data_IF_419100598854
#
_entry.id   IF_419100598854
#
_cell.length_a   1.000
_cell.length_b   1.000
_cell.length_c   1.000
_cell.angle_alpha   90.00
_cell.angle_beta   90.00
_cell.angle_gamma   90.00
#
_symmetry.space_group_name_H-M   'P 1'
#
loop_
_entity.id
_entity.type
_entity.pdbx_description
1 polymer ?
#
# COMPACT_ATOMS: atom_id res chain seq x y z
N UNK A 1 8.07 -2.32 21.68
CA UNK A 1 7.86 -2.68 20.29
C UNK A 1 7.01 -2.80 19.27
N UNK A 2 7.28 -2.21 18.52
CA UNK A 2 6.14 -1.99 17.49
C UNK A 2 5.25 -3.38 17.01
N UNK A 3 4.33 -3.72 17.11
CA UNK A 3 3.20 -4.49 16.20
C UNK A 3 3.33 -4.94 15.10
N UNK A 4 3.78 -3.96 14.39
CA UNK A 4 4.00 -3.95 12.74
C UNK A 4 5.22 -4.76 12.30
N UNK A 5 6.34 -4.44 13.42
CA UNK A 5 7.32 -5.35 12.88
C UNK A 5 7.29 -6.72 13.43
N UNK A 6 6.68 -6.95 14.48
CA UNK A 6 6.25 -8.28 14.90
C UNK A 6 5.46 -9.29 13.74
N UNK A 7 4.38 -8.88 13.18
CA UNK A 7 3.58 -9.00 12.00
C UNK A 7 4.57 -9.36 10.62
N UNK A 8 5.45 -8.52 10.15
CA UNK A 8 6.26 -8.40 9.66
C UNK A 8 7.80 -9.49 9.92
N UNK A 9 8.21 -9.51 10.84
CA UNK A 9 9.03 -10.44 11.28
C UNK A 9 8.73 -12.37 11.13
N UNK A 10 7.15 -11.84 11.46
CA UNK A 10 6.75 -13.66 11.68
C UNK A 10 6.19 -13.75 10.39
N UNK A 11 5.69 -12.98 9.16
CA UNK A 11 5.45 -13.20 7.92
C UNK A 11 6.76 -14.05 7.50
N UNK A 12 7.94 -13.22 7.50
CA UNK A 12 9.22 -12.92 6.60
C UNK A 12 9.99 -14.74 7.28
N UNK A 13 9.62 -15.15 8.51
CA UNK A 13 10.30 -16.31 9.29
C UNK A 13 9.20 -17.08 8.44
N UNK A 14 7.73 -17.61 8.48
CA UNK A 14 7.18 -18.04 8.25
C UNK A 14 7.09 -18.69 6.45
N UNK A 15 7.41 -17.23 5.62
CA UNK A 15 8.15 -17.69 4.25
C UNK A 15 9.30 -18.23 3.44
N UNK A 16 10.04 -18.06 4.71
CA UNK A 16 11.48 -18.60 4.51
C UNK A 16 11.55 -19.91 5.17
N UNK A 17 11.33 -20.26 6.09
CA UNK A 17 11.23 -21.77 6.43
C UNK A 17 10.07 -22.64 5.76
N UNK A 18 8.45 -22.40 5.56
CA UNK A 18 7.90 -22.68 4.67
C UNK A 18 7.04 -22.38 3.40
N UNK A 19 7.73 -21.74 2.95
CA UNK A 19 7.76 -21.19 1.72
C UNK A 19 8.10 -21.92 0.28
N UNK A 20 7.27 -22.30 -0.84
CA UNK A 20 7.77 -22.58 -2.03
C UNK A 20 8.74 -22.22 -3.08
N UNK A 21 9.72 -22.58 -3.20
CA UNK A 21 10.31 -21.93 -4.06
C UNK A 21 10.24 -22.25 -5.65
N UNK A 22 10.31 -21.63 -6.34
CA UNK A 22 10.29 -21.43 -7.64
C UNK A 22 11.41 -21.30 -8.71
N UNK A 23 12.54 -21.88 -8.02
CA UNK A 23 13.84 -22.38 -8.65
C UNK A 23 13.78 -22.68 -10.34
N UNK A 24 12.87 -23.74 -10.31
CA UNK A 24 12.37 -24.58 -11.57
C UNK A 24 11.83 -24.02 -11.87
N UNK A 25 10.71 -23.35 -12.07
CA UNK A 25 9.57 -23.03 -12.66
C UNK A 25 10.62 -21.53 -13.99
N UNK A 26 10.17 -21.45 -14.86
CA UNK A 26 9.58 -20.36 -16.02
C UNK A 26 9.35 -18.88 -14.81
N UNK A 27 9.91 -17.83 -14.85
CA UNK A 27 9.52 -16.33 -13.81
C UNK A 27 9.56 -15.43 -14.82
N UNK A 28 8.42 -14.58 -14.86
CA UNK A 28 8.93 -13.20 -15.73
C UNK A 28 9.85 -12.36 -15.02
N UNK A 29 9.54 -11.91 -13.88
CA UNK A 29 10.73 -10.85 -13.16
C UNK A 29 12.37 -11.18 -13.69
N UNK A 30 12.91 -10.40 -14.09
CA UNK A 30 14.43 -10.49 -14.05
C UNK A 30 15.51 -9.35 -13.39
N UNK A 31 16.30 -9.63 -12.71
CA UNK A 31 17.38 -8.96 -12.44
C UNK A 31 17.94 -7.84 -13.35
N UNK A 32 18.53 -6.74 -12.99
CA UNK A 32 19.15 -5.71 -13.73
C UNK A 32 20.08 -6.48 -14.85
N UNK A 33 21.11 -7.35 -14.27
CA UNK A 33 22.05 -8.12 -14.79
C UNK A 33 21.24 -9.40 -15.88
N UNK A 34 19.80 -9.17 -16.17
CA UNK A 34 19.32 -10.08 -17.10
C UNK A 34 18.78 -11.36 -16.50
N UNK A 35 19.26 -11.95 -15.22
CA UNK A 35 19.21 -13.19 -14.91
C UNK A 35 17.62 -13.18 -14.11
N UNK A 36 16.93 -14.76 -14.28
CA UNK A 36 15.46 -14.80 -13.73
C UNK A 36 16.16 -14.51 -12.24
N UNK A 37 14.63 -13.60 -11.83
CA UNK A 37 14.50 -13.16 -10.15
C UNK A 37 13.41 -14.17 -9.89
N UNK A 38 14.21 -15.25 -9.35
CA UNK A 38 13.21 -16.21 -8.32
C UNK A 38 12.65 -16.12 -7.44
N UNK A 39 12.10 -16.73 -6.67
CA UNK A 39 10.89 -16.41 -5.00
C UNK A 39 11.28 -17.65 -4.37
N UNK A 40 11.24 -17.67 -3.02
CA UNK A 40 10.11 -17.79 -1.85
C UNK A 40 9.05 -17.69 -1.88
N UNK A 41 7.67 -18.44 -1.57
CA UNK A 41 6.51 -17.64 -1.28
C UNK A 41 5.53 -18.11 -0.86
N UNK A 42 4.97 -17.62 -0.16
CA UNK A 42 3.30 -18.14 0.59
C UNK A 42 2.24 -17.74 0.00
N UNK A 43 1.06 -18.64 -0.07
CA UNK A 43 0.05 -18.38 -0.42
C UNK A 43 -0.98 -17.80 0.42
N UNK A 44 -1.88 -16.78 0.40
CA UNK A 44 -2.87 -16.44 1.21
C UNK A 44 -2.26 -16.03 2.52
N UNK A 45 -1.35 -14.68 2.92
CA UNK A 45 -0.87 -14.70 4.06
C UNK A 45 -2.28 -12.96 4.52
N UNK A 46 -2.45 -13.42 5.70
CA UNK A 46 -3.84 -12.27 6.51
C UNK A 46 -3.16 -11.71 7.57
N UNK A 47 -3.07 -10.28 7.32
CA UNK A 47 -2.38 -9.32 8.26
C UNK A 47 -3.68 -8.27 8.78
N UNK A 48 -3.54 -7.97 10.15
CA UNK A 48 -5.04 -7.10 10.69
C UNK A 48 -4.11 -5.94 11.42
N UNK A 49 -4.02 -4.86 11.53
CA UNK A 49 -3.24 -3.66 11.52
C UNK A 49 -4.17 -3.16 12.65
N UNK A 50 -4.34 -2.92 13.76
CA UNK A 50 -5.59 -1.63 14.40
C UNK A 50 -4.80 -0.81 14.68
N UNK A 51 -5.19 0.41 13.83
CA UNK A 51 -5.16 1.72 13.93
C UNK A 51 -5.15 2.61 15.13
N UNK A 52 -6.01 2.31 15.86
CA UNK A 52 -6.69 3.32 16.96
C UNK A 52 -5.20 2.79 18.20
N UNK A 53 -4.24 1.54 17.96
CA UNK A 53 -3.47 1.11 19.00
C UNK A 53 -1.73 1.79 18.11
N UNK A 54 -1.38 1.90 17.26
CA UNK A 54 -0.44 2.26 16.36
C UNK A 54 -0.59 2.47 14.97
N UNK A 55 0.47 3.31 14.48
CA UNK A 55 0.37 3.26 13.06
C UNK A 55 1.03 2.29 12.39
N UNK A 56 0.81 1.75 11.85
CA UNK A 56 1.84 0.54 11.22
C UNK A 56 2.95 0.61 9.97
N UNK A 57 3.94 1.31 10.63
CA UNK A 57 5.38 1.80 10.32
C UNK A 57 6.27 0.74 10.63
N UNK A 58 7.35 0.42 9.77
CA UNK A 58 8.31 -0.41 10.56
C UNK A 58 9.81 0.18 10.87
N UNK A 59 10.12 -0.54 12.13
CA UNK A 59 11.04 0.43 13.29
C UNK A 59 12.64 -0.20 12.73
N UNK A 60 12.46 -1.62 12.33
CA UNK A 60 13.46 -2.75 11.77
C UNK A 60 14.52 -2.42 10.84
N UNK A 61 13.48 -1.19 10.03
CA UNK A 61 13.94 -1.12 9.05
C UNK A 61 13.09 0.68 8.33
N UNK A 62 13.64 1.23 8.20
CA UNK A 62 13.13 2.60 7.55
C UNK A 62 12.36 2.71 6.51
N UNK A 63 11.21 3.27 6.88
CA UNK A 63 10.13 3.41 5.49
C UNK A 63 10.12 5.22 5.36
N UNK A 64 10.19 5.13 3.80
CA UNK A 64 10.24 6.14 3.14
C UNK A 64 8.59 7.39 3.59
N UNK A 65 8.63 7.49 4.67
CA UNK A 65 7.15 7.98 5.25
C UNK A 65 6.26 9.19 4.33
N UNK A 66 7.64 10.24 3.98
CA UNK A 66 6.77 11.16 2.95
C UNK A 66 6.51 10.87 1.63
N UNK A 67 7.64 10.16 1.13
CA UNK A 67 7.75 9.68 -0.37
C UNK A 67 6.26 8.59 0.01
N UNK A 68 5.97 7.57 0.51
CA UNK A 68 4.96 6.49 0.58
C UNK A 68 3.38 7.41 0.94
N UNK A 69 3.43 8.94 0.95
CA UNK A 69 2.50 9.65 1.69
C UNK A 69 2.48 10.32 0.24
N UNK A 70 3.28 11.28 -0.40
CA UNK A 70 2.88 11.94 -1.50
C UNK A 70 2.58 10.72 -3.10
N UNK A 71 3.00 9.38 -2.92
CA UNK A 71 2.39 8.60 -3.68
C UNK A 71 1.05 8.29 -3.40
N UNK A 72 0.61 8.26 -2.45
CA UNK A 72 -0.77 8.03 -1.55
C UNK A 72 -1.64 9.28 -2.38
N UNK A 73 -1.11 10.06 -1.97
CA UNK A 73 -1.89 11.78 -2.63
C UNK A 73 -1.97 11.43 -4.42
N UNK A 74 -0.47 11.27 -5.18
CA UNK A 74 -0.83 11.07 -6.09
C UNK A 74 -2.06 10.12 -6.85
N UNK A 75 -1.70 8.87 -6.46
CA UNK A 75 -2.65 7.82 -6.79
C UNK A 75 -3.83 7.91 -6.40
N UNK A 76 -4.60 8.24 -5.31
CA UNK A 76 -5.77 8.50 -4.70
C UNK A 76 -6.58 10.01 -4.77
N UNK A 77 -6.00 11.15 -4.56
CA UNK A 77 -6.24 12.25 -4.60
C UNK A 77 -6.01 12.97 -5.73
N UNK A 78 -5.04 13.45 -6.92
CA UNK A 78 -4.64 13.37 -7.40
C UNK A 78 -5.18 12.75 -8.68
N UNK A 79 -5.49 11.56 -8.80
CA UNK A 79 -5.84 10.12 -9.75
C UNK A 79 -4.89 10.35 -10.58
N UNK A 80 -3.41 10.66 -11.13
CA UNK A 80 -2.95 10.91 -11.57
C UNK A 80 -2.34 9.47 -12.10
N UNK A 81 -1.51 9.50 -13.29
CA UNK A 81 -0.97 8.59 -14.16
C UNK A 81 0.38 8.47 -14.76
N UNK A 82 0.69 9.94 -14.09
CA UNK A 82 2.42 10.98 -14.86
C UNK A 82 3.09 11.06 -13.45
N UNK A 83 4.22 10.57 -14.00
CA UNK A 83 5.14 10.40 -13.00
C UNK A 83 5.85 11.82 -12.63
N UNK A 84 5.49 12.70 -13.54
CA UNK A 84 5.81 13.88 -13.65
C UNK A 84 4.75 15.39 -12.23
N UNK A 85 3.81 14.43 -11.63
CA UNK A 85 3.18 14.89 -10.66
C UNK A 85 3.47 14.13 -9.38
N UNK A 86 4.58 13.80 -9.33
CA UNK A 86 5.21 12.90 -8.51
C UNK A 86 6.36 13.35 -7.84
N UNK A 87 7.03 13.53 -6.87
CA UNK A 87 8.02 13.99 -6.40
C UNK A 87 9.28 13.34 -6.43
N UNK A 88 8.58 11.72 -6.54
CA UNK A 88 9.70 10.80 -6.25
C UNK A 88 9.83 9.68 -7.63
N UNK A 89 10.95 9.20 -7.89
CA UNK A 89 11.48 8.59 -8.85
C UNK A 89 11.40 6.97 -8.78
N UNK A 90 10.07 6.65 -7.97
CA UNK A 90 10.15 5.06 -7.53
C UNK A 90 9.25 4.38 -9.05
N UNK A 91 9.14 5.60 -9.64
CA UNK A 91 7.67 4.94 -10.78
C UNK A 91 8.50 4.77 -12.26
N UNK A 92 9.86 5.69 -12.65
CA UNK A 92 9.91 5.75 -13.65
C UNK A 92 10.27 4.66 -14.81
N UNK A 93 10.80 3.53 -13.94
CA UNK A 93 10.49 2.40 -14.47
C UNK A 93 9.76 1.49 -15.38
N UNK A 94 8.53 2.50 -15.01
CA UNK A 94 7.29 1.60 -15.53
C UNK A 94 6.23 3.35 -16.20
N UNK A 95 7.18 4.13 -16.41
CA UNK A 95 6.50 5.06 -16.99
C UNK A 95 6.95 5.07 -18.71
N UNK A 96 6.26 5.55 -19.29
CA UNK A 96 6.91 5.60 -21.13
C UNK A 96 7.44 7.18 -21.35
N UNK A 97 7.81 7.50 -22.79
CA UNK A 97 8.45 8.56 -23.07
C UNK A 97 7.97 10.06 -22.33
N UNK A 98 6.45 10.03 -22.00
CA UNK A 98 5.63 11.30 -21.76
C UNK A 98 5.25 10.87 -20.05
N UNK A 99 6.03 10.58 -19.75
CA UNK A 99 6.42 10.30 -17.98
C UNK A 99 4.86 9.59 -17.78
N UNK A 100 3.97 8.61 -18.64
CA UNK A 100 2.83 8.42 -18.73
C UNK A 100 3.04 6.94 -18.28
N UNK A 101 2.44 6.09 -16.90
CA UNK A 101 2.24 4.67 -16.53
C UNK A 101 0.76 4.12 -16.84
N UNK A 102 0.65 4.53 -18.23
CA UNK A 102 -0.53 3.81 -18.42
C UNK A 102 -1.83 4.47 -17.72
N UNK A 103 -3.22 3.18 -18.16
CA UNK A 103 -4.18 3.18 -17.62
C UNK A 103 -4.25 2.78 -16.07
N UNK A 104 -3.05 2.90 -15.70
CA UNK A 104 -3.14 2.07 -13.99
C UNK A 104 -2.87 3.04 -12.81
N UNK A 105 -4.13 2.71 -11.83
CA UNK A 105 -3.98 3.15 -10.48
C UNK A 105 -5.01 4.34 -10.69
N UNK A 106 -3.96 5.27 -9.90
CA UNK A 106 -4.94 7.33 -10.44
C UNK A 106 -6.15 7.06 -11.96
N UNK A 107 -5.50 6.61 -12.51
CA UNK A 107 -6.63 6.68 -14.17
C UNK A 107 -7.74 5.52 -13.91
N UNK A 108 -7.32 4.76 -13.17
CA UNK A 108 -8.74 3.24 -12.66
C UNK A 108 -9.71 4.57 -11.58
N UNK A 109 -9.02 5.03 -10.68
CA UNK A 109 -9.83 5.68 -9.68
C UNK A 109 -10.46 6.94 -10.35
N UNK A 110 -9.98 7.53 -11.54
CA UNK A 110 -10.44 8.62 -12.07
C UNK A 110 -12.09 8.69 -12.70
N UNK A 111 -12.21 7.16 -13.36
CA UNK A 111 -13.05 6.19 -14.32
C UNK A 111 -14.03 6.84 -13.06
N UNK A 112 -15.01 7.18 -14.21
CA UNK A 112 -16.49 7.94 -14.06
C UNK A 112 -17.37 6.75 -14.03
N UNK A 113 -18.45 6.01 -12.84
CA UNK A 113 -19.99 5.34 -13.05
C UNK A 113 -21.03 6.24 -12.87
N UNK A 114 -21.89 5.94 -13.74
CA UNK A 114 -23.39 6.41 -13.44
C UNK A 114 -23.94 5.17 -12.55
N UNK A 115 -24.40 6.12 -10.91
CA UNK A 115 -25.51 6.08 -9.60
C UNK A 115 -26.78 6.49 -9.77
N UNK A 116 -27.68 5.90 -9.06
CA UNK A 116 -28.52 6.64 -8.97
C UNK A 116 -29.03 8.39 -8.14
N UNK A 117 -27.71 8.01 -7.63
CA UNK A 117 -27.79 9.42 -7.35
C UNK A 117 -26.70 10.29 -7.80
N UNK A 118 -26.07 9.87 -9.15
CA UNK A 118 -25.20 10.95 -9.77
C UNK A 118 -24.02 10.31 -10.42
N UNK A 119 -23.44 10.63 -10.89
CA UNK A 119 -21.77 10.03 -11.97
C UNK A 119 -21.01 10.74 -10.89
N UNK A 120 -19.91 9.43 -10.56
CA UNK A 120 -18.97 9.76 -9.37
C UNK A 120 -17.74 8.23 -10.06
N UNK A 121 -16.76 9.49 -9.86
CA UNK A 121 -15.33 8.42 -9.75
C UNK A 121 -15.43 7.39 -8.74
N UNK A 122 -14.63 7.01 -8.17
CA UNK A 122 -14.23 5.46 -7.27
C UNK A 122 -14.29 6.48 -5.85
N UNK A 123 -13.16 7.26 -6.09
CA UNK A 123 -12.99 7.90 -4.59
C UNK A 123 -14.39 8.45 -3.93
N UNK A 124 -14.95 9.75 -4.86
CA UNK A 124 -16.01 10.57 -4.95
C UNK A 124 -17.27 9.65 -4.13
N UNK A 125 -17.58 8.42 -4.93
CA UNK A 125 -18.48 7.46 -4.39
C UNK A 125 -17.95 6.65 -3.38
N UNK A 126 -16.58 6.34 -2.60
CA UNK A 126 -16.41 6.41 -1.01
C UNK A 126 -16.90 7.33 -0.26
N UNK A 127 -16.81 8.49 -0.55
CA UNK A 127 -16.82 9.94 0.20
C UNK A 127 -18.45 10.22 -0.02
N UNK A 128 -18.85 10.02 -0.64
CA UNK A 128 -20.55 10.03 -0.95
C UNK A 128 -20.98 8.97 0.00
N UNK A 129 -20.68 7.81 -0.18
CA UNK A 129 -21.38 6.66 0.92
C UNK A 129 -21.19 6.43 1.84
N UNK A 130 -19.91 6.60 2.70
CA UNK A 130 -19.67 6.66 3.89
C UNK A 130 -20.22 8.15 4.64
N UNK A 131 -20.35 9.75 4.17
CA UNK A 131 -21.08 10.30 4.70
C UNK A 131 -22.55 10.05 4.78
N UNK A 132 -23.01 9.29 3.79
CA UNK A 132 -24.77 9.58 3.04
C UNK A 132 -25.47 7.89 3.39
N UNK A 133 -24.26 7.01 3.65
CA UNK A 133 -24.60 5.63 3.66
C UNK A 133 -23.63 5.19 4.54
N UNK A 134 -23.41 4.84 5.55
CA UNK A 134 -21.96 4.57 5.85
C UNK A 134 -22.24 2.80 6.47
N UNK A 135 -23.81 3.18 6.36
CA UNK A 135 -23.95 0.92 6.70
C UNK A 135 -24.08 0.27 5.38
N UNK A 136 -23.67 1.04 4.19
CA UNK A 136 -23.82 0.34 3.19
C UNK A 136 -22.79 -1.07 3.13
N UNK A 137 -23.07 -2.12 2.31
CA UNK A 137 -21.44 -3.20 2.16
C UNK A 137 -21.31 -3.17 1.03
N UNK A 138 -21.55 -2.07 0.15
CA UNK A 138 -21.11 -1.79 -1.35
C UNK A 138 -20.12 -0.67 -1.52
N UNK A 139 -19.33 0.07 -0.32
CA UNK A 139 -18.33 0.83 -0.06
C UNK A 139 -17.07 0.40 -0.71
N UNK A 140 -16.44 -0.34 -1.38
CA UNK A 140 -15.37 -0.08 -2.26
C UNK A 140 -14.84 0.27 -3.44
N UNK A 141 -13.50 0.25 -3.30
CA UNK A 141 -12.71 0.69 -5.39
C UNK A 141 -11.81 -0.75 -5.50
N UNK A 142 -11.88 -0.89 -6.73
CA UNK A 142 -11.39 -1.93 -7.62
C UNK A 142 -10.42 -1.09 -8.83
N UNK A 143 -9.68 -1.50 -9.34
CA UNK A 143 -8.27 -0.74 -9.75
C UNK A 143 -7.70 -1.92 -10.68
N UNK A 144 -8.23 -3.12 -10.63
CA UNK A 144 -7.83 -4.44 -11.51
C UNK A 144 -9.03 -4.06 -13.04
N UNK A 145 -8.75 -3.75 -13.75
CA UNK A 145 -9.90 -3.64 -14.86
C UNK A 145 -9.11 -4.02 -16.02
N UNK A 146 -9.93 -5.27 -16.42
CA UNK A 146 -9.95 -6.06 -17.38
C UNK A 146 -9.74 -5.98 -18.69
N UNK A 147 -10.54 -4.65 -19.19
CA UNK A 147 -10.71 -4.00 -20.93
C UNK A 147 -9.14 -3.24 -20.70
N UNK A 148 -8.30 -3.17 -19.51
CA UNK A 148 -7.53 -1.43 -19.75
C UNK A 148 -6.24 -2.31 -19.76
N UNK A 149 -6.00 -3.53 -19.16
CA UNK A 149 -4.81 -4.29 -18.73
C UNK A 149 -3.55 -3.88 -19.98
N UNK A 150 -3.90 -4.21 -20.98
CA UNK A 150 -2.55 -4.16 -22.01
C UNK A 150 -2.71 -2.73 -22.34
N UNK A 151 -2.99 -1.94 -21.34
CA UNK A 151 -2.77 -0.30 -21.62
C UNK A 151 -2.06 -0.18 -20.18
N UNK A 152 -1.98 -1.03 -19.49
CA UNK A 152 -1.09 -0.75 -18.14
C UNK A 152 0.22 -0.74 -18.30
N UNK A 153 1.48 0.12 -17.54
CA UNK A 153 2.98 0.09 -17.23
C UNK A 153 2.73 -1.31 -16.22
N UNK A 154 2.05 -1.07 -15.10
CA UNK A 154 2.16 -2.00 -14.48
C UNK A 154 0.70 -2.77 -13.97
N UNK A 155 0.69 -3.76 -13.77
CA UNK A 155 -0.74 -4.33 -13.53
C UNK A 155 -0.78 -4.10 -11.56
N UNK A 156 -1.92 -3.54 -11.31
CA UNK A 156 -2.06 -2.79 -9.77
C UNK A 156 -1.66 -4.59 -9.16
N UNK A 157 -0.82 -3.87 -7.95
CA UNK A 157 -1.01 -5.66 -7.45
C UNK A 157 -1.92 -5.27 -5.82
N UNK A 158 -1.74 -4.34 -5.45
CA UNK A 158 -3.08 -3.60 -4.60
C UNK A 158 -4.40 -2.83 -5.03
N UNK A 159 -5.03 -4.05 -5.51
CA UNK A 159 -5.96 -4.17 -6.50
C UNK A 159 -7.44 -3.46 -6.05
N UNK A 160 -7.65 -3.68 -4.58
CA UNK A 160 -9.24 -3.22 -4.28
C UNK A 160 -9.24 -2.57 -2.59
N UNK A 161 -9.65 -2.33 -2.44
CA UNK A 161 -10.06 -1.80 -0.95
C UNK A 161 -11.70 -1.96 -0.55
N UNK A 162 -12.06 -2.87 -0.02
CA UNK A 162 -13.64 -2.39 0.88
C UNK A 162 -13.42 -2.03 2.08
N UNK A 163 -14.29 -0.96 2.01
CA UNK A 163 -14.37 -0.13 3.21
C UNK A 163 -15.99 -0.76 4.19
N UNK A 164 -15.91 -0.49 5.73
CA UNK A 164 -16.90 -0.70 6.42
C UNK A 164 -17.34 -0.29 7.39
N UNK A 165 -18.35 0.17 8.66
CA UNK A 165 -18.53 1.45 9.24
C UNK A 165 -18.79 0.26 10.19
N UNK A 166 -18.37 0.37 11.75
CA UNK A 166 -19.10 -0.60 12.49
C UNK A 166 -19.14 0.50 14.01
N UNK A 167 -20.33 0.94 14.05
CA UNK A 167 -20.64 1.93 15.11
C UNK A 167 -20.21 3.44 14.22
N UNK A 168 -19.25 4.05 15.01
CA UNK A 168 -18.11 5.29 14.33
C UNK A 168 -17.10 5.11 13.98
N UNK A 169 -16.92 3.46 13.38
CA UNK A 169 -15.51 2.92 13.28
C UNK A 169 -15.30 2.49 11.95
N UNK A 170 -14.45 2.86 11.18
CA UNK A 170 -14.06 2.68 9.34
C UNK A 170 -13.05 1.94 9.74
N UNK A 171 -13.08 0.46 8.97
CA UNK A 171 -12.54 -0.03 8.75
C UNK A 171 -12.07 -0.76 7.11
N UNK A 172 -11.23 -1.32 6.92
CA UNK A 172 -10.55 -1.76 5.18
C UNK A 172 -9.85 -2.82 5.75
N UNK A 173 -10.47 -3.89 3.92
CA UNK A 173 -9.54 -4.63 3.76
C UNK A 173 -9.04 -4.05 2.16
N UNK A 174 -7.29 -4.65 2.14
CA UNK A 174 -6.83 -4.01 1.46
C UNK A 174 -6.56 -5.68 0.89
N UNK A 175 -7.08 -6.05 -0.33
CA UNK A 175 -6.62 -7.05 -1.49
C UNK A 175 -5.69 -6.67 -2.14
N UNK A 176 -4.51 -7.66 -2.27
CA UNK A 176 -3.27 -7.88 -2.78
C UNK A 176 -3.42 -9.29 -3.54
N UNK A 177 -2.77 -9.22 -4.94
CA UNK A 177 -2.54 -10.15 -5.35
C UNK A 177 -0.78 -10.71 -5.54
N UNK A 178 -0.34 -9.79 -5.35
CA UNK A 178 1.02 -9.78 -5.39
C UNK A 178 1.82 -8.68 -4.60
N UNK A 179 2.64 -9.23 -3.45
CA UNK A 179 3.50 -8.57 -2.90
C UNK A 179 4.91 -8.85 -2.75
N UNK A 180 5.99 -8.00 -2.72
CA UNK A 180 7.19 -8.35 -2.28
C UNK A 180 7.22 -7.87 -0.82
N UNK A 181 7.60 -8.58 -0.16
CA UNK A 181 7.55 -8.22 0.83
C UNK A 181 8.82 -7.88 1.88
N UNK A 182 9.91 -8.24 1.15
CA UNK A 182 11.19 -6.79 1.68
C UNK A 182 10.82 -5.10 1.05
N UNK A 183 10.32 -5.07 -0.27
CA UNK A 183 10.63 -3.46 -0.68
C UNK A 183 8.95 -3.01 -0.44
N UNK A 184 7.64 -3.98 -0.75
CA UNK A 184 6.75 -3.43 -1.05
C UNK A 184 5.68 -3.57 0.04
N UNK A 185 5.82 -4.55 0.97
CA UNK A 185 4.61 -4.67 2.29
C UNK A 185 4.79 -3.43 3.38
N UNK A 186 5.81 -3.14 3.46
CA UNK A 186 5.39 -1.72 4.28
C UNK A 186 4.84 -0.87 3.90
N UNK A 187 5.25 -0.64 2.64
CA UNK A 187 4.85 0.71 2.04
C UNK A 187 3.75 0.81 1.92
N UNK A 188 3.25 -0.12 1.24
CA UNK A 188 1.51 -0.39 0.62
C UNK A 188 0.56 -0.41 2.18
N UNK A 189 1.40 -1.26 3.72
CA UNK A 189 0.76 -1.40 4.81
C UNK A 189 0.47 0.27 5.32
N UNK A 190 1.14 1.11 5.34
CA UNK A 190 2.11 2.52 6.17
C UNK A 190 0.56 3.13 4.75
N UNK A 191 0.92 3.16 3.33
CA UNK A 191 -0.38 3.91 2.30
C UNK A 191 -1.50 3.96 2.48
N UNK A 192 -1.95 2.78 2.75
CA UNK A 192 -3.64 1.97 3.03
C UNK A 192 -3.86 2.00 4.07
N UNK A 193 -3.06 2.50 5.31
CA UNK A 193 -3.39 2.92 6.67
C UNK A 193 -3.80 4.33 6.73
N UNK A 194 -2.94 5.61 6.01
CA UNK A 194 -2.99 6.54 5.94
C UNK A 194 -4.64 6.98 5.50
N UNK A 195 -4.50 6.23 4.33
CA UNK A 195 -5.52 7.02 3.33
C UNK A 195 -7.34 6.06 4.61
N UNK A 196 -6.67 5.24 4.68
CA UNK A 196 -7.90 4.72 6.02
C UNK A 196 -8.38 5.60 6.72
N UNK A 197 -7.32 6.53 7.67
CA UNK A 197 -7.44 7.59 8.25
C UNK A 197 -7.80 9.32 7.97
N UNK A 198 -7.44 9.29 6.78
CA UNK A 198 -7.90 10.03 6.02
C UNK A 198 -9.78 10.07 5.46
N UNK A 199 -9.83 8.93 5.02
CA UNK A 199 -11.40 8.75 4.92
C UNK A 199 -12.05 8.68 5.95
N UNK A 200 -11.99 8.25 7.47
CA UNK A 200 -12.39 7.84 8.58
C UNK A 200 -12.22 10.02 8.78
N UNK A 201 -11.45 10.65 8.90
CA UNK A 201 -11.20 12.34 9.63
C UNK A 201 -12.39 12.58 8.41
N UNK A 202 -12.26 12.71 7.75
CA UNK A 202 -12.91 13.78 6.64
C UNK A 202 -14.49 13.31 6.62
N UNK A 203 -14.89 12.38 7.13
CA UNK A 203 -15.87 11.23 7.55
C UNK A 203 -16.61 11.56 8.72
N UNK A 204 -15.68 11.89 9.40
CA UNK A 204 -16.34 12.16 11.16
C UNK A 204 -16.26 10.76 11.56
N UNK A 205 -15.43 9.81 11.18
CA UNK A 205 -15.02 8.60 11.61
C UNK A 205 -14.24 8.28 12.51
N UNK A 206 -14.14 7.63 13.19
CA UNK A 206 -12.41 6.90 13.67
C UNK A 206 -12.06 5.94 12.74
N UNK A 207 -11.25 5.93 12.20
CA UNK A 207 -10.10 5.02 11.94
C UNK A 207 -9.79 3.69 12.76
N UNK A 208 -10.51 2.83 12.58
CA UNK A 208 -10.36 1.14 12.70
C UNK A 208 -9.29 -0.08 12.57
N UNK A 209 -9.67 -0.70 12.18
CA UNK A 209 -8.83 -2.06 11.64
C UNK A 209 -8.50 -2.23 10.07
N UNK A 210 -6.98 -1.94 9.41
CA UNK A 210 -6.76 -2.30 8.37
C UNK A 210 -6.59 -3.54 8.30
N UNK A 211 -7.28 -4.85 7.34
CA UNK A 211 -6.55 -6.06 7.37
C UNK A 211 -6.48 -5.96 5.68
N UNK A 212 -5.04 -6.56 5.60
CA UNK A 212 -4.60 -6.86 4.38
C UNK A 212 -4.18 -8.17 3.78
N UNK A 213 -4.99 -8.58 2.88
CA UNK A 213 -4.83 -9.87 2.05
C UNK A 213 -4.12 -9.54 1.09
N UNK A 214 -2.84 -11.04 1.13
CA UNK A 214 -1.97 -10.85 -0.10
C UNK A 214 -2.38 -12.23 -0.39
N UNK A 215 -2.22 -12.64 -1.44
CA UNK A 215 -2.75 -13.83 -2.70
C UNK A 215 -1.22 -14.07 -2.92
N UNK A 216 -0.44 -13.61 -2.99
CA UNK A 216 1.13 -13.86 -3.39
C UNK A 216 2.19 -13.59 -2.40
N UNK A 217 2.17 -13.53 -1.24
CA UNK A 217 3.53 -13.11 -0.68
C UNK A 217 5.18 -13.78 -0.62
N UNK A 218 5.78 -12.77 -1.30
CA UNK A 218 7.33 -13.63 -1.69
C UNK A 218 8.48 -12.68 -1.43
N UNK A 219 9.14 -13.34 -1.28
CA UNK A 219 11.06 -12.98 -1.43
C UNK A 219 11.55 -13.22 -2.14
N UNK A 220 12.40 -12.03 -3.09
CA UNK A 220 12.79 -12.54 -4.03
C UNK A 220 14.44 -13.35 -3.59
N UNK A 221 14.66 -14.14 -4.50
CA UNK A 221 16.19 -15.30 -4.01
C UNK A 221 17.22 -13.53 -3.98
N UNK A 222 17.73 -12.58 -4.37
CA UNK A 222 18.31 -11.95 -4.04
C UNK A 222 18.04 -11.63 -2.54
N UNK A 223 17.05 -10.75 -2.33
CA UNK A 223 16.60 -10.45 -1.06
C UNK A 223 16.74 -11.24 0.20
N UNK A 224 17.06 -12.87 -0.04
CA UNK A 224 17.01 -13.83 0.99
C UNK A 224 18.07 -13.25 2.61
N UNK A 225 18.99 -13.07 1.94
CA UNK A 225 19.69 -12.61 3.33
C UNK A 225 19.47 -10.99 3.93
N UNK A 226 19.33 -9.98 3.14
CA UNK A 226 18.59 -8.95 3.64
C UNK A 226 17.62 -8.82 4.41
N UNK A 227 16.81 -10.18 3.92
CA UNK A 227 15.86 -10.14 4.91
C UNK A 227 15.96 -10.96 6.11
N UNK A 228 17.01 -11.90 6.46
CA UNK A 228 17.71 -12.29 7.74
C UNK A 228 18.42 -10.99 8.65
N UNK A 229 19.07 -10.59 7.93
CA UNK A 229 19.58 -9.37 8.32
C UNK A 229 18.49 -8.11 9.28
N UNK A 230 17.53 -7.68 8.24
CA UNK A 230 16.59 -6.89 8.80
C UNK A 230 15.56 -7.35 9.81
N UNK A 231 15.31 -8.57 9.29
CA UNK A 231 14.43 -9.19 10.75
C UNK A 231 15.16 -9.30 12.50
N UNK A 232 16.60 -9.68 12.24
CA UNK A 232 17.42 -9.44 13.18
C UNK A 232 18.03 -8.30 14.27
N UNK A 233 17.57 -7.16 13.45
CA UNK A 233 17.41 -5.94 13.61
C UNK A 233 16.76 -5.61 15.72
N UNK A 234 16.94 -4.70 15.89
CA UNK A 234 16.05 -4.13 17.38
C UNK A 234 14.76 -3.86 16.82
N UNK A 235 13.93 -3.90 17.16
CA UNK A 235 12.56 -3.38 17.16
C UNK A 235 12.59 -1.98 18.17
N UNK A 236 12.15 -0.80 17.63
CA UNK A 236 11.50 0.27 18.36
C UNK A 236 9.78 0.18 18.86
N UNK A 237 10.24 1.42 19.47
CA UNK A 237 8.49 1.76 20.07
C UNK A 237 7.85 2.43 18.43
N UNK A 238 6.65 1.83 18.37
CA UNK A 238 6.19 2.54 17.52
C UNK A 238 6.05 4.46 17.07
N UNK A 239 5.96 5.16 16.43
CA UNK A 239 5.67 6.78 16.43
C UNK A 239 4.47 6.42 16.70
N UNK A 240 4.69 7.88 17.21
CA UNK A 240 2.87 8.55 16.92
C UNK A 240 2.86 9.00 15.50
N UNK A 241 1.41 9.09 14.94
CA UNK A 241 1.33 9.76 14.12
C UNK A 241 0.42 11.07 14.19
N UNK A 242 0.63 12.15 13.86
CA UNK A 242 -0.06 13.40 14.01
C UNK A 242 -1.02 13.93 12.95
N UNK A 243 -2.18 13.92 12.29
CA UNK A 243 -2.72 14.77 11.04
C UNK A 243 -3.54 15.87 11.47
N UNK A 244 -3.47 16.82 10.47
CA UNK A 244 -4.01 17.77 11.02
C UNK A 244 -5.32 18.04 10.93
N UNK A 245 -6.32 17.97 12.07
CA UNK A 245 -7.58 18.10 12.89
C UNK A 245 -8.05 19.09 11.92
N UNK A 246 -8.30 19.77 11.28
CA UNK A 246 -8.40 21.19 10.17
C UNK A 246 -8.72 20.61 8.78
N UNK A 247 -8.13 19.83 8.69
CA UNK A 247 -8.41 19.23 6.98
C UNK A 247 -9.79 18.43 7.17
N UNK A 248 -10.93 19.20 6.52
CA UNK A 248 -11.86 18.79 6.39
C UNK A 248 -12.54 17.72 4.91
N UNK A 249 -11.98 18.25 4.21
CA UNK A 249 -11.93 17.48 2.47
C UNK A 249 -11.07 16.55 2.44
N UNK A 250 -10.72 15.62 1.53
CA UNK A 250 -10.23 14.70 1.16
C UNK A 250 -9.41 15.19 0.50
N UNK A 251 -9.76 16.16 -0.42
CA UNK A 251 -8.92 16.99 -1.83
C UNK A 251 -7.96 18.14 -0.91
N UNK A 252 -7.75 18.14 0.20
CA UNK A 252 -7.38 19.67 0.86
C UNK A 252 -5.81 18.63 1.35
N UNK A 253 -5.61 17.48 1.72
CA UNK A 253 -4.81 17.15 2.75
C UNK A 253 -3.27 16.99 1.66
N UNK A 254 -2.24 17.48 2.54
CA UNK A 254 -1.15 17.75 1.82
C UNK A 254 -0.17 16.95 2.51
N UNK A 255 1.05 16.86 2.39
CA UNK A 255 2.01 15.40 2.95
C UNK A 255 2.64 16.65 4.19
N UNK A 256 2.58 17.66 4.48
CA UNK A 256 2.52 18.81 5.52
C UNK A 256 1.78 18.71 6.57
N UNK A 257 0.71 17.89 6.40
CA UNK A 257 -0.69 17.75 7.36
C UNK A 257 -0.29 17.11 8.15
N UNK A 258 0.97 15.77 7.76
CA UNK A 258 1.19 14.78 8.42
C UNK A 258 2.44 14.64 9.26
N UNK A 259 2.37 14.42 10.78
CA UNK A 259 4.18 14.37 11.38
C UNK A 259 4.27 12.87 11.86
N UNK A 260 5.30 12.73 12.11
CA UNK A 260 6.10 11.33 12.56
C UNK A 260 6.49 11.93 13.89
N UNK A 261 5.69 11.71 15.21
CA UNK A 261 6.82 11.96 16.31
C UNK A 261 7.55 10.80 17.01
N UNK A 262 8.76 10.76 17.64
CA UNK A 262 9.57 9.45 18.07
C UNK A 262 9.73 8.14 16.88
N UNK A 263 9.97 8.45 15.45
CA UNK A 263 10.27 7.71 14.59
C UNK A 263 11.62 7.11 15.03
N UNK A 264 12.02 6.25 15.29
CA UNK A 264 13.30 5.51 15.50
C UNK A 264 13.29 4.54 14.80
N UNK A 265 14.37 4.33 14.11
CA UNK A 265 14.13 3.01 12.95
C UNK A 265 15.58 2.62 12.89
N UNK A 266 16.10 0.84 12.00
CA UNK A 266 17.10 0.48 11.65
C UNK A 266 17.48 0.96 10.37
N UNK A 267 18.71 1.42 9.62
CA UNK A 267 19.58 1.47 8.44
C UNK A 267 20.12 -0.04 8.09
N UNK A 268 19.42 0.01 6.49
CA UNK A 268 20.03 -1.34 6.22
C UNK A 268 21.51 -0.66 5.65
N UNK A 269 21.72 0.22 5.19
CA UNK A 269 22.74 0.82 4.41
C UNK A 269 23.34 0.21 3.35
N UNK A 270 22.64 -0.59 2.88
CA UNK A 270 22.79 -1.03 1.69
C UNK A 270 21.43 -0.53 0.41
N UNK A 271 21.78 -0.85 -0.42
CA UNK A 271 20.84 -0.63 -1.73
C UNK A 271 20.19 -2.02 -2.02
N UNK A 272 19.29 -1.93 -2.12
CA UNK A 272 18.00 -3.29 -1.97
C UNK A 272 18.01 -3.21 -3.62
N UNK A 273 18.03 -4.23 -4.66
CA UNK A 273 17.68 -4.40 -5.59
C UNK A 273 16.67 -4.62 -5.99
N UNK A 274 16.07 -4.26 -7.29
CA UNK A 274 14.62 -4.18 -7.98
C UNK A 274 14.42 -5.14 -9.10
N UNK A 275 13.84 -6.34 -8.78
CA UNK A 275 13.49 -7.37 -9.93
C UNK A 275 12.31 -6.43 -10.75
N UNK A 276 12.44 -6.32 -12.27
CA UNK A 276 11.63 -5.84 -13.55
C UNK A 276 10.87 -7.11 -14.13
#
# INVERSE_FOLDING_TARGET
MSKADQIFINNMKDILENGFWDTDLKVRPHWEDGTPAHTVKKFCIVNRYNLQEELPILTIRRTAFKSGLDELLWIWQKKSNNVHDLNSHIWDSWADETGSIGKAYGYQLAKKSIYPEGEFDQVDRVLFDLKNNPQSRRIMTNIYNFEDLHEMGLYPCAYSMTFNVSGDTLNGILNQRSNDMLTANNWNVLQYSLLLMMFAQVSGLKAGELVHVIADAHIYDRHVDLVKEVIAKPQHKAPKLKINPNVKNFYDFKVEDFELEGYEYEDLGKKIPVAI
#
